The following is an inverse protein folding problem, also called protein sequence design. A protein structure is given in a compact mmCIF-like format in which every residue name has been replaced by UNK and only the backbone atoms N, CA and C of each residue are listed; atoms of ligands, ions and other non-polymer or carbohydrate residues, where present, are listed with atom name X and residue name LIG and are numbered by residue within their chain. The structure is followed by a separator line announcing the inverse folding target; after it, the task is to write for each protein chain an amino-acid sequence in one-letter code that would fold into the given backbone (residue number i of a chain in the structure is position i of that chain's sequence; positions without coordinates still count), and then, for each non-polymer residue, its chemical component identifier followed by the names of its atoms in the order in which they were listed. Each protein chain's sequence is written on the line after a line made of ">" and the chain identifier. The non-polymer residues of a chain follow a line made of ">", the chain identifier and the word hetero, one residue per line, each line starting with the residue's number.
data_IF_568759369323
#
_entry.id   IF_568759369323
#
_cell.length_a   1.000
_cell.length_b   1.000
_cell.length_c   1.000
_cell.angle_alpha   90.00
_cell.angle_beta   90.00
_cell.angle_gamma   90.00
#
_symmetry.space_group_name_H-M   'P 1'
#
loop_
_entity.id
_entity.type
_entity.pdbx_description
1 polymer ?
#
# COMPACT_ATOMS: atom_id res chain seq x y z
N UNK A 1 -8.16 38.12 -23.85
CA UNK A 1 -7.68 37.29 -22.49
C UNK A 1 -7.06 36.23 -23.15
N UNK A 2 -5.96 35.61 -22.98
CA UNK A 2 -5.48 34.74 -23.39
C UNK A 2 -5.64 32.89 -22.46
N UNK A 3 -6.09 32.28 -23.04
CA UNK A 3 -6.41 30.77 -22.29
C UNK A 3 -4.80 30.28 -22.06
N UNK A 4 -4.56 30.00 -20.76
CA UNK A 4 -3.60 29.35 -20.19
C UNK A 4 -3.99 28.18 -20.46
N UNK A 5 -3.20 27.06 -21.45
CA UNK A 5 -3.24 25.57 -21.97
C UNK A 5 -2.31 25.04 -20.50
N UNK A 6 -2.82 24.62 -19.45
CA UNK A 6 -2.15 23.87 -18.58
C UNK A 6 -1.72 22.38 -19.16
N UNK A 7 -0.32 22.05 -19.49
CA UNK A 7 0.22 20.79 -20.10
C UNK A 7 0.13 20.56 -18.07
N UNK A 8 -0.50 19.44 -18.57
CA UNK A 8 -0.99 18.36 -17.39
C UNK A 8 0.27 17.27 -17.76
N UNK A 9 1.74 17.50 -16.88
CA UNK A 9 2.39 15.74 -17.13
C UNK A 9 1.98 14.88 -16.45
N UNK A 10 1.23 14.17 -16.86
CA UNK A 10 0.78 12.88 -16.59
C UNK A 10 1.80 12.38 -17.11
N UNK A 11 2.46 11.56 -15.95
CA UNK A 11 3.50 10.23 -16.50
C UNK A 11 2.41 9.20 -16.72
N UNK A 12 2.01 8.56 -17.56
CA UNK A 12 1.15 7.63 -18.45
C UNK A 12 1.42 6.42 -17.26
N UNK A 13 0.78 5.64 -16.54
CA UNK A 13 0.43 5.04 -15.89
C UNK A 13 1.93 3.72 -16.56
N UNK A 14 1.70 3.30 -17.90
CA UNK A 14 2.50 2.76 -19.10
C UNK A 14 4.11 2.21 -18.87
N UNK A 15 4.34 4.23 -18.64
CA UNK A 15 5.67 4.74 -18.48
C UNK A 15 6.07 4.29 -16.85
N UNK A 16 5.29 4.41 -16.24
CA UNK A 16 5.93 4.03 -14.57
C UNK A 16 6.07 2.68 -14.54
N UNK A 17 5.40 1.71 -15.29
CA UNK A 17 5.18 0.31 -15.44
C UNK A 17 6.74 -0.12 -15.74
N UNK A 18 6.67 0.50 -16.93
CA UNK A 18 8.00 0.34 -17.78
C UNK A 18 9.00 0.66 -17.19
N UNK A 19 9.58 1.45 -16.63
CA UNK A 19 10.49 2.19 -15.71
C UNK A 19 10.74 0.51 -14.45
N UNK A 20 9.90 0.12 -14.02
CA UNK A 20 9.51 -0.91 -12.76
C UNK A 20 10.13 -1.99 -13.71
N UNK A 21 10.02 -2.60 -15.02
CA UNK A 21 10.30 -3.32 -15.79
C UNK A 21 11.74 -3.50 -16.57
N UNK A 22 12.33 -2.45 -16.53
CA UNK A 22 13.52 -2.51 -17.20
C UNK A 22 14.72 -3.05 -16.32
N UNK A 23 14.81 -3.10 -14.70
CA UNK A 23 15.63 -4.11 -14.38
C UNK A 23 15.62 -5.36 -14.39
N UNK A 24 15.20 -5.99 -15.09
CA UNK A 24 15.20 -7.63 -15.33
C UNK A 24 16.43 -8.12 -16.81
N UNK A 25 16.63 -7.11 -17.45
CA UNK A 25 17.45 -7.35 -18.73
C UNK A 25 19.27 -6.95 -18.65
N UNK A 26 19.63 -7.27 -17.88
CA UNK A 26 21.09 -7.66 -18.26
C UNK A 26 21.98 -9.23 -18.40
N UNK A 27 22.39 -9.51 -19.50
CA UNK A 27 23.23 -10.74 -19.83
C UNK A 27 24.02 -10.91 -18.89
N UNK A 28 24.22 -12.51 -18.74
CA UNK A 28 25.15 -13.01 -18.11
C UNK A 28 26.73 -12.95 -18.48
N UNK A 29 27.24 -12.10 -17.31
CA UNK A 29 28.51 -12.42 -16.59
C UNK A 29 28.51 -13.36 -15.32
N UNK A 30 29.52 -14.51 -15.92
CA UNK A 30 29.58 -15.28 -15.05
C UNK A 30 30.25 -14.80 -13.58
N UNK A 31 29.80 -15.62 -12.32
CA UNK A 31 30.28 -15.88 -10.91
C UNK A 31 31.33 -14.56 -10.15
N UNK A 32 30.94 -13.92 -9.62
CA UNK A 32 31.28 -13.73 -8.49
C UNK A 32 29.94 -13.63 -7.44
N UNK A 33 30.13 -14.89 -6.91
CA UNK A 33 29.51 -15.80 -5.75
C UNK A 33 29.81 -14.52 -4.44
N UNK A 34 29.46 -13.26 -4.36
CA UNK A 34 29.04 -12.77 -3.24
C UNK A 34 27.97 -13.13 -3.00
N UNK A 35 27.96 -14.06 -1.77
CA UNK A 35 27.21 -14.52 -0.74
C UNK A 35 26.66 -13.45 0.26
N UNK A 36 26.05 -12.08 -0.55
CA UNK A 36 25.23 -11.47 0.54
C UNK A 36 24.87 -12.28 1.60
N UNK A 37 24.85 -12.42 2.35
CA UNK A 37 24.44 -13.13 3.76
C UNK A 37 23.49 -11.98 4.13
N UNK A 38 22.42 -11.96 3.64
CA UNK A 38 20.84 -10.62 3.49
C UNK A 38 20.81 -11.21 4.98
N UNK A 39 21.27 -11.06 6.27
CA UNK A 39 20.74 -11.36 7.49
C UNK A 39 19.73 -10.45 7.41
N UNK A 40 18.48 -11.31 8.03
CA UNK A 40 17.41 -11.13 8.36
C UNK A 40 16.97 -9.46 8.82
N UNK A 41 16.08 -8.86 8.66
CA UNK A 41 16.19 -7.54 8.90
C UNK A 41 15.73 -7.22 9.94
N UNK A 42 16.32 -6.61 10.85
CA UNK A 42 15.57 -6.12 12.52
C UNK A 42 14.88 -5.24 12.46
N UNK A 43 13.57 -4.92 12.59
CA UNK A 43 13.02 -4.34 13.38
C UNK A 43 13.21 -3.37 14.80
N UNK A 44 13.10 -2.60 14.90
CA UNK A 44 12.99 -2.16 16.72
C UNK A 44 11.77 -2.34 16.94
N UNK A 45 10.61 -2.31 16.42
CA UNK A 45 9.37 -2.45 16.44
C UNK A 45 8.84 -3.15 15.20
N UNK A 46 7.54 -3.40 15.16
CA UNK A 46 6.49 -3.96 14.08
C UNK A 46 6.76 -3.33 12.95
N UNK A 47 7.47 -3.38 12.07
CA UNK A 47 7.43 -2.59 10.53
C UNK A 47 6.20 -2.40 10.19
N UNK A 48 5.05 -3.19 10.12
CA UNK A 48 3.39 -3.22 9.36
C UNK A 48 2.79 -1.96 10.37
N UNK A 49 3.14 -1.46 11.29
CA UNK A 49 2.03 -0.41 12.06
C UNK A 49 1.02 0.50 11.69
N UNK A 50 1.33 0.78 10.00
CA UNK A 50 0.35 1.21 9.16
C UNK A 50 -0.79 0.32 8.72
N UNK A 51 -0.83 -1.01 8.83
CA UNK A 51 -1.20 -2.33 8.27
C UNK A 51 -1.11 -2.01 6.90
N UNK A 52 -2.19 -2.67 6.17
CA UNK A 52 -2.32 -3.38 5.04
C UNK A 52 -3.51 -3.11 4.23
N UNK A 53 -3.39 -2.87 3.40
CA UNK A 53 -4.50 -2.29 2.47
C UNK A 53 -4.87 -3.17 0.54
N UNK A 54 -5.45 -2.96 0.21
CA UNK A 54 -6.11 -3.08 -1.60
C UNK A 54 -6.60 -2.71 -2.40
N UNK A 55 -6.88 -2.35 -3.18
CA UNK A 55 -6.88 -1.72 -4.44
C UNK A 55 -7.15 -2.22 -5.79
N UNK A 56 -7.78 -1.24 -6.66
CA UNK A 56 -7.47 -1.71 -8.26
C UNK A 56 -8.13 -3.04 -8.59
N UNK A 57 -9.40 -3.64 -7.58
CA UNK A 57 -9.55 -5.10 -8.13
C UNK A 57 -10.16 -5.22 -9.76
N UNK A 58 -9.68 -5.67 -10.00
CA UNK A 58 -9.91 -6.91 -11.23
C UNK A 58 -10.39 -8.19 -11.59
N UNK A 59 -11.13 -8.98 -12.36
CA UNK A 59 -11.94 -10.26 -12.48
C UNK A 59 -10.55 -11.32 -12.07
N UNK A 60 -9.19 -10.75 -12.18
CA UNK A 60 -8.25 -11.85 -12.05
C UNK A 60 -7.05 -11.78 -11.41
N UNK A 61 -7.24 -10.41 -10.45
CA UNK A 61 -6.12 -9.70 -9.98
C UNK A 61 -6.58 -8.29 -9.14
N UNK A 62 -5.71 -7.82 -8.09
CA UNK A 62 -5.60 -6.77 -7.21
C UNK A 62 -4.68 -6.28 -6.65
N UNK A 63 -4.19 -5.20 -6.57
CA UNK A 63 -3.27 -4.55 -5.93
C UNK A 63 -3.26 -4.92 -4.58
N UNK A 64 -2.25 -5.27 -3.57
CA UNK A 64 -2.01 -5.18 -2.39
C UNK A 64 -1.15 -4.27 -2.33
N UNK A 65 -0.99 -3.49 -1.12
CA UNK A 65 -0.06 -2.45 -0.76
C UNK A 65 0.26 -2.76 1.19
N UNK A 66 1.60 -2.40 1.56
CA UNK A 66 1.70 -2.09 2.78
C UNK A 66 3.10 -1.31 2.70
N UNK A 67 3.30 -0.19 3.71
CA UNK A 67 4.59 0.49 4.38
C UNK A 67 5.01 0.06 5.20
N UNK A 68 6.18 -0.18 5.32
CA UNK A 68 7.15 -0.49 6.56
C UNK A 68 7.27 0.86 7.46
N UNK A 69 6.94 0.79 8.60
CA UNK A 69 6.87 1.92 9.75
C UNK A 69 6.92 1.61 10.64
N UNK A 70 8.11 1.45 11.18
CA UNK A 70 7.83 0.94 12.63
C UNK A 70 7.46 1.69 14.14
N UNK A 71 7.74 2.70 13.48
CA UNK A 71 7.28 4.37 14.39
C UNK A 71 7.17 5.33 13.66
N UNK A 72 5.46 5.32 13.37
CA UNK A 72 5.22 5.84 12.02
C UNK A 72 5.11 7.41 13.01
N UNK A 73 4.92 7.54 14.19
CA UNK A 73 4.54 9.06 14.54
C UNK A 73 5.99 9.67 14.99
N UNK A 74 6.85 9.01 15.14
CA UNK A 74 8.07 9.44 15.08
C UNK A 74 9.08 9.80 13.98
N UNK A 75 8.14 10.22 12.79
CA UNK A 75 8.81 10.28 11.33
C UNK A 75 9.85 8.84 10.60
N UNK A 76 10.65 8.99 9.84
CA UNK A 76 11.05 8.17 8.76
C UNK A 76 12.11 7.22 9.85
N UNK A 77 11.74 6.38 10.45
CA UNK A 77 13.27 5.77 11.37
C UNK A 77 13.71 4.84 10.54
N UNK A 78 13.49 3.63 9.66
CA UNK A 78 13.84 2.96 8.61
C UNK A 78 15.49 3.79 7.74
N UNK A 79 16.30 3.09 8.06
CA UNK A 79 17.92 3.28 7.28
C UNK A 79 17.45 3.75 5.38
N UNK A 80 18.33 4.31 4.90
CA UNK A 80 18.02 4.44 3.23
C UNK A 80 18.54 3.10 3.02
N UNK A 81 18.10 2.20 3.20
CA UNK A 81 18.38 0.68 2.42
C UNK A 81 17.01 0.16 1.67
N UNK A 82 17.32 -0.93 1.28
CA UNK A 82 16.24 -1.29 0.33
C UNK A 82 15.59 -2.83 1.76
N UNK A 83 14.49 -3.08 2.13
CA UNK A 83 14.13 -3.85 2.81
C UNK A 83 13.30 -5.46 2.13
N UNK A 84 13.89 -6.76 1.75
CA UNK A 84 13.41 -7.69 1.24
C UNK A 84 11.77 -7.66 2.24
N UNK A 85 10.43 -7.53 1.56
CA UNK A 85 9.33 -8.24 1.76
C UNK A 85 8.60 -8.90 0.95
N UNK A 86 8.00 -10.18 1.54
CA UNK A 86 7.63 -11.09 1.24
C UNK A 86 6.50 -11.24 1.39
N UNK A 87 5.06 -11.70 0.67
CA UNK A 87 3.77 -11.62 0.19
C UNK A 87 3.10 -13.25 0.13
N UNK A 88 1.77 -12.99 0.57
CA UNK A 88 1.11 -14.32 0.44
C UNK A 88 -0.28 -13.88 0.39
N UNK A 89 -0.84 -14.79 -0.54
CA UNK A 89 -2.37 -14.52 -1.17
C UNK A 89 -3.14 -16.20 -0.74
N UNK A 90 -3.83 -15.82 -0.11
CA UNK A 90 -5.07 -17.30 0.37
C UNK A 90 -5.93 -17.33 -0.19
N UNK A 91 -6.98 -18.36 -0.16
CA UNK A 91 -8.59 -18.67 -0.47
C UNK A 91 -8.63 -18.76 1.47
N UNK A 92 -7.98 -18.60 2.28
CA UNK A 92 -8.32 -18.80 3.74
C UNK A 92 -8.11 -18.07 4.55
N UNK A 93 -8.10 -17.26 5.64
CA UNK A 93 -7.48 -16.62 6.90
C UNK A 93 -5.98 -16.96 7.43
N UNK A 94 -6.48 -18.72 7.52
CA UNK A 94 -5.32 -19.42 8.34
C UNK A 94 -4.55 -19.72 7.17
N UNK A 95 -4.26 -19.37 6.51
CA UNK A 95 -3.24 -19.43 4.98
C UNK A 95 -2.94 -20.97 4.83
N UNK A 96 -4.15 -21.98 5.05
CA UNK A 96 -3.87 -23.73 4.70
C UNK A 96 -3.44 -23.63 2.92
N UNK A 97 -4.21 -22.88 2.50
CA UNK A 97 -4.54 -22.67 0.70
C UNK A 97 -3.62 -21.63 0.20
N UNK A 98 -2.48 -21.41 0.53
CA UNK A 98 -1.90 -19.97 -0.36
C UNK A 98 -1.99 -21.10 -1.97
N UNK A 99 -2.69 -19.56 -2.60
CA UNK A 99 -2.73 -19.54 -4.25
C UNK A 99 -1.46 -18.61 -4.58
N UNK A 100 -0.91 -17.43 -4.03
CA UNK A 100 0.35 -17.14 -4.52
C UNK A 100 0.83 -16.38 -3.62
N UNK A 101 1.85 -16.24 -4.27
CA UNK A 101 3.21 -15.91 -3.27
C UNK A 101 4.51 -15.19 -3.87
N UNK A 102 5.11 -14.06 -3.35
CA UNK A 102 6.43 -13.79 -3.98
C UNK A 102 6.93 -12.98 -3.20
N UNK A 103 7.83 -12.03 -3.44
CA UNK A 103 8.91 -10.99 -3.12
C UNK A 103 9.18 -10.06 -3.97
N UNK A 104 9.28 -8.29 -3.03
CA UNK A 104 9.39 -7.70 -3.72
C UNK A 104 10.58 -6.79 -2.55
N UNK A 105 11.03 -5.28 -2.98
CA UNK A 105 11.62 -4.71 -1.82
C UNK A 105 10.73 -3.51 -1.80
N UNK A 106 11.24 -2.58 -0.44
CA UNK A 106 10.74 -1.57 0.41
C UNK A 106 11.53 -0.38 -0.09
N UNK A 107 11.68 0.14 -0.81
CA UNK A 107 12.65 0.40 -0.72
C UNK A 107 12.75 2.45 -0.57
N UNK A 108 13.78 3.08 -0.23
CA UNK A 108 14.05 4.49 -0.28
C UNK A 108 13.13 5.49 -0.62
N UNK A 109 13.20 5.47 -1.79
CA UNK A 109 12.76 6.37 -2.78
C UNK A 109 11.59 6.33 -3.09
N UNK A 110 10.49 5.33 -2.95
CA UNK A 110 9.26 5.27 -2.31
C UNK A 110 8.57 5.49 -1.05
N UNK A 111 9.44 6.26 -0.03
CA UNK A 111 9.38 5.63 1.37
C UNK A 111 8.86 4.41 1.83
N UNK A 112 9.14 3.53 1.62
CA UNK A 112 9.37 1.88 2.24
C UNK A 112 7.85 1.65 1.97
N UNK A 113 7.52 2.07 1.18
CA UNK A 113 6.04 1.68 0.56
C UNK A 113 5.97 0.33 -0.44
N UNK A 114 5.26 -0.70 -0.57
CA UNK A 114 5.09 -1.69 -1.17
C UNK A 114 3.82 -2.10 -2.01
N UNK A 115 3.46 -2.15 -3.53
CA UNK A 115 2.73 -2.33 -4.34
C UNK A 115 2.70 -3.56 -4.97
N UNK A 116 2.24 -4.80 -4.81
CA UNK A 116 2.01 -6.07 -5.57
C UNK A 116 1.13 -6.04 -6.32
N UNK A 117 0.94 -6.24 -7.76
CA UNK A 117 -0.15 -6.78 -8.92
C UNK A 117 -0.33 -7.83 -8.48
N UNK A 118 -1.23 -8.67 -7.90
CA UNK A 118 -1.37 -10.30 -7.78
C UNK A 118 -2.02 -10.14 -9.05
N UNK A 119 -1.63 -11.49 -10.07
CA UNK A 119 -2.42 -12.18 -10.79
C UNK A 119 -3.35 -13.09 -11.09
N UNK A 120 -3.73 -13.72 -11.52
CA UNK A 120 -3.98 -15.55 -11.55
C UNK A 120 -5.01 -15.93 -10.56
N UNK A 121 -6.14 -14.88 -10.00
CA UNK A 121 -7.13 -15.19 -9.50
C UNK A 121 -8.09 -15.63 -10.12
N UNK A 122 -9.13 -16.33 -9.26
CA UNK A 122 -10.32 -16.37 -9.76
C UNK A 122 -11.18 -14.99 -9.85
N UNK A 123 -12.26 -15.10 -10.84
CA UNK A 123 -13.23 -13.58 -10.65
C UNK A 123 -14.36 -13.67 -9.08
N UNK A 124 -14.62 -12.66 -8.62
CA UNK A 124 -15.75 -12.97 -8.04
C UNK A 124 -15.74 -13.29 -6.86
N UNK A 125 -14.11 -13.19 -6.03
CA UNK A 125 -13.95 -14.29 -4.75
C UNK A 125 -12.80 -13.45 -3.98
N UNK A 126 -13.39 -13.76 -2.65
CA UNK A 126 -12.06 -13.48 -2.07
C UNK A 126 -11.19 -13.75 -1.76
N UNK A 127 -10.39 -12.81 -1.08
CA UNK A 127 -8.81 -13.84 -0.47
C UNK A 127 -8.36 -12.84 0.42
N UNK A 128 -7.41 -13.57 1.25
CA UNK A 128 -7.11 -13.37 2.26
C UNK A 128 -5.35 -13.20 2.11
N UNK A 129 -4.86 -11.57 2.47
CA UNK A 129 -2.99 -12.04 2.40
C UNK A 129 -2.52 -11.09 3.64
N UNK A 130 -1.14 -11.43 3.49
CA UNK A 130 -0.44 -10.95 4.25
C UNK A 130 1.00 -10.52 3.85
N UNK A 131 1.80 -9.98 4.34
CA UNK A 131 3.37 -9.80 4.11
C UNK A 131 4.46 -10.15 5.39
N UNK A 132 5.38 -10.41 5.11
CA UNK A 132 6.39 -10.49 5.90
C UNK A 132 7.69 -9.64 5.78
N UNK A 133 8.63 -9.16 6.56
CA UNK A 133 9.61 -8.21 6.51
C UNK A 133 11.02 -9.12 7.93
N UNK A 134 11.98 -9.41 7.78
CA UNK A 134 12.09 -10.25 8.40
C UNK A 134 11.60 -11.42 9.16
N UNK A 135 11.35 -11.20 10.64
CA UNK A 135 10.99 -12.07 11.70
C UNK A 135 9.29 -11.61 11.49
N UNK A 136 9.32 -10.50 11.28
CA UNK A 136 7.71 -9.97 11.42
C UNK A 136 6.74 -9.94 10.34
N UNK A 137 5.32 -10.33 10.90
CA UNK A 137 4.43 -9.96 9.66
C UNK A 137 3.33 -9.33 9.88
N UNK A 138 2.12 -9.39 8.75
CA UNK A 138 1.61 -7.83 8.95
C UNK A 138 0.41 -8.41 9.50
N UNK A 139 -0.50 -7.51 9.88
CA UNK A 139 -1.82 -7.53 9.91
C UNK A 139 -2.55 -8.44 8.32
N UNK A 140 -3.53 -9.67 8.58
CA UNK A 140 -4.04 -10.29 7.86
C UNK A 140 -5.19 -8.88 6.97
N UNK A 141 -4.76 -9.28 5.64
CA UNK A 141 -5.71 -8.23 4.90
C UNK A 141 -6.68 -9.23 4.31
N UNK A 142 -8.02 -9.09 3.88
CA UNK A 142 -9.50 -9.40 3.41
C UNK A 142 -9.24 -8.53 2.04
N UNK A 143 -9.70 -9.19 0.84
CA UNK A 143 -9.89 -8.37 -0.44
C UNK A 143 -10.86 -9.38 -1.30
N UNK A 144 -11.47 -8.69 -2.75
CA UNK A 144 -12.42 -9.77 -3.51
C UNK A 144 -11.45 -9.06 -4.77
N UNK A 145 -11.52 -10.12 -5.83
CA UNK A 145 -11.71 -9.42 -7.03
C UNK A 145 -12.87 -9.33 -7.96
N UNK A 146 -13.11 -8.63 -8.42
CA UNK A 146 -14.38 -8.33 -9.43
C UNK A 146 -14.99 -9.45 -10.15
N UNK A 147 -16.48 -9.54 -10.21
CA UNK A 147 -16.98 -10.27 -11.16
C UNK A 147 -16.57 -10.11 -12.73
N UNK A 148 -16.65 -10.87 -13.26
CA UNK A 148 -16.40 -10.92 -14.74
C UNK A 148 -17.08 -9.90 -15.77
N UNK A 149 -16.69 -9.63 -16.76
CA UNK A 149 -16.69 -7.94 -17.17
C UNK A 149 -18.26 -8.15 -18.02
N UNK A 150 -18.88 -9.33 -17.96
CA UNK A 150 -19.89 -9.25 -18.69
C UNK A 150 -21.36 -10.33 -17.63
N UNK A 151 -20.69 -10.18 -16.41
CA UNK A 151 -21.47 -11.34 -15.37
C UNK A 151 -22.42 -9.30 -14.63
N UNK A 152 -23.14 -9.68 -14.21
CA UNK A 152 -23.86 -8.68 -13.24
C UNK A 152 -24.27 -9.42 -12.16
N UNK A 153 -23.49 -8.35 -11.36
CA UNK A 153 -23.91 -9.23 -9.74
C UNK A 153 -24.86 -8.66 -9.14
N UNK A 154 -25.51 -9.85 -8.48
CA UNK A 154 -27.22 -9.96 -7.57
C UNK A 154 -27.20 -8.19 -6.78
N UNK A 155 -25.82 -7.99 -6.17
CA UNK A 155 -25.78 -6.88 -5.03
C UNK A 155 -24.49 -6.03 -5.41
N UNK A 156 -24.18 -5.10 -5.11
CA UNK A 156 -23.18 -3.99 -4.69
C UNK A 156 -23.14 -3.72 -3.56
N UNK A 157 -22.75 -3.81 -2.46
CA UNK A 157 -22.77 -3.16 -1.05
C UNK A 157 -21.21 -2.62 -1.26
N UNK A 158 -21.56 -1.17 -1.39
CA UNK A 158 -20.32 -0.18 -1.09
C UNK A 158 -20.20 1.22 0.31
N UNK A 159 -19.10 1.42 0.53
CA UNK A 159 -19.54 2.51 1.31
C UNK A 159 -18.29 3.67 0.80
N UNK A 160 -18.63 5.05 1.21
CA UNK A 160 -17.84 6.21 0.93
C UNK A 160 -17.16 6.83 2.31
N UNK A 161 -16.25 7.58 2.12
CA UNK A 161 -15.47 8.31 2.99
C UNK A 161 -14.65 9.63 2.62
N UNK A 162 -14.46 10.69 3.10
CA UNK A 162 -13.99 11.77 2.71
C UNK A 162 -13.38 12.53 3.83
N UNK A 163 -12.56 13.57 3.83
CA UNK A 163 -12.12 14.69 4.30
C UNK A 163 -11.66 13.90 5.70
N UNK A 164 -11.33 13.20 6.09
CA UNK A 164 -10.61 12.61 7.45
C UNK A 164 -9.30 13.69 7.98
N UNK A 165 -9.60 14.37 8.76
CA UNK A 165 -8.30 15.29 9.25
C UNK A 165 -8.14 14.43 10.65
N UNK A 166 -6.83 14.17 10.50
CA UNK A 166 -5.93 13.62 11.59
C UNK A 166 -6.37 14.21 13.02
N UNK A 167 -6.07 15.77 12.88
CA UNK A 167 -6.19 16.61 14.38
C UNK A 167 -7.11 16.50 15.21
N UNK A 168 -8.46 16.50 14.07
CA UNK A 168 -9.82 16.82 14.54
C UNK A 168 -10.87 15.71 14.90
N UNK A 169 -10.26 14.03 14.78
CA UNK A 169 -10.91 13.22 16.02
C UNK A 169 -10.43 11.95 15.49
N UNK A 170 -11.17 11.07 16.18
CA UNK A 170 -10.38 9.17 16.27
C UNK A 170 -11.22 8.66 15.22
N UNK A 171 -11.71 9.13 14.30
CA UNK A 171 -11.97 8.04 13.24
C UNK A 171 -13.23 7.24 13.07
N UNK A 172 -13.97 7.26 14.24
CA UNK A 172 -15.04 6.21 14.76
C UNK A 172 -15.99 6.44 13.44
N UNK A 173 -15.48 6.53 12.24
CA UNK A 173 -16.67 6.04 11.32
C UNK A 173 -16.21 4.89 11.17
N UNK A 174 -15.16 4.78 10.99
CA UNK A 174 -14.29 3.24 10.43
C UNK A 174 -14.34 1.79 11.10
N UNK A 175 -14.76 1.71 12.53
CA UNK A 175 -14.97 0.59 13.57
C UNK A 175 -16.46 0.14 13.12
N UNK A 176 -17.39 1.49 12.96
CA UNK A 176 -18.83 1.23 12.60
C UNK A 176 -18.50 0.43 11.01
N UNK A 177 -18.09 1.43 10.28
CA UNK A 177 -18.02 0.56 8.66
C UNK A 177 -17.43 -0.49 8.90
N UNK A 178 -16.24 -1.11 9.14
CA UNK A 178 -15.96 -2.54 9.49
C UNK A 178 -16.81 -3.48 10.03
N UNK A 179 -18.06 -3.14 10.59
CA UNK A 179 -19.32 -3.89 10.96
C UNK A 179 -19.93 -4.61 9.87
N UNK A 180 -19.80 -3.90 8.87
CA UNK A 180 -20.67 -3.93 7.40
C UNK A 180 -20.21 -4.66 6.71
N UNK A 181 -20.23 -5.80 6.14
CA UNK A 181 -19.82 -6.19 5.21
C UNK A 181 -19.71 -5.46 3.49
N UNK A 182 -19.12 -5.01 3.47
CA UNK A 182 -18.96 -4.01 2.22
C UNK A 182 -17.92 -5.01 1.43
N UNK A 183 -18.03 -4.56 -0.33
CA UNK A 183 -17.89 -5.19 -1.45
C UNK A 183 -16.76 -4.16 -1.78
N UNK A 184 -16.82 -3.25 -1.69
CA UNK A 184 -15.80 -1.95 -1.81
C UNK A 184 -15.78 -0.75 -0.70
N UNK A 185 -14.45 0.03 -0.47
CA UNK A 185 -14.90 1.34 0.18
C UNK A 185 -14.20 1.81 -0.31
N UNK A 186 -14.84 3.30 -1.17
CA UNK A 186 -14.31 4.16 -1.59
C UNK A 186 -13.56 5.54 -0.99
N UNK A 187 -12.64 6.15 -1.07
CA UNK A 187 -12.38 7.77 -0.43
C UNK A 187 -12.43 8.57 -1.32
N UNK A 188 -13.15 9.48 -1.13
CA UNK A 188 -13.45 11.05 -2.32
C UNK A 188 -12.59 11.76 -2.56
N UNK A 189 -11.62 11.70 -0.96
CA UNK A 189 -10.85 12.98 -1.40
C UNK A 189 -10.25 13.58 0.03
N UNK A 190 -9.27 14.28 -0.09
CA UNK A 190 -9.07 14.99 1.38
C UNK A 190 -8.76 13.95 2.54
N UNK A 191 -7.78 13.12 1.85
CA UNK A 191 -6.97 11.98 2.87
C UNK A 191 -6.18 12.85 3.41
N UNK A 192 -5.13 14.04 3.45
CA UNK A 192 -4.47 14.25 4.17
C UNK A 192 -4.77 16.07 3.87
N UNK A 193 -4.31 16.75 4.67
CA UNK A 193 -4.29 17.87 4.79
C UNK A 193 -2.65 18.60 4.46
N UNK A 194 -2.64 19.67 4.00
CA UNK A 194 -1.39 19.75 3.75
C UNK A 194 -0.63 21.13 4.99
N UNK A 195 -1.70 21.75 5.52
CA UNK A 195 -1.28 22.99 6.48
C UNK A 195 -0.32 22.21 7.80
N UNK A 196 0.82 23.34 8.56
CA UNK A 196 1.46 23.19 9.42
C UNK A 196 0.01 22.52 10.74
N UNK A 197 0.53 21.62 11.32
CA UNK A 197 0.00 21.34 12.73
C UNK A 197 -0.46 22.48 13.68
N UNK A 198 -1.69 21.95 14.07
CA UNK A 198 -2.65 23.16 15.12
C UNK A 198 -2.61 22.65 16.63
N UNK A 199 -2.20 23.71 17.07
CA UNK A 199 -2.26 22.99 18.58
C UNK A 199 -3.33 22.88 19.46
N UNK A 200 -3.64 22.13 20.19
CA UNK A 200 -4.75 22.35 20.87
C UNK A 200 -5.92 21.40 20.58
N UNK A 201 -5.62 20.49 19.44
CA UNK A 201 -5.68 19.64 18.82
C UNK A 201 -5.83 17.91 19.58
N UNK A 202 -6.98 17.42 19.12
CA UNK A 202 -7.03 15.45 19.40
C UNK A 202 -5.56 15.13 19.17
N UNK A 203 -4.90 15.19 18.24
CA UNK A 203 -3.40 14.94 17.92
C UNK A 203 -2.64 16.18 16.89
N UNK A 204 -1.66 16.35 16.75
CA UNK A 204 -0.23 17.35 15.98
C UNK A 204 -0.42 16.41 14.87
N UNK A 205 -0.20 17.13 13.79
CA UNK A 205 0.50 16.50 12.60
C UNK A 205 2.44 16.68 13.31
N UNK A 206 2.81 16.00 12.52
CA UNK A 206 4.88 16.12 12.14
C UNK A 206 5.00 17.13 11.42
N UNK A 207 6.11 18.13 11.63
CA UNK A 207 6.63 18.82 10.30
C UNK A 207 5.78 20.55 9.76
N UNK A 208 6.25 21.06 9.32
CA UNK A 208 5.52 22.71 8.83
C UNK A 208 4.28 22.32 7.69
N UNK A 209 4.21 23.41 6.79
CA UNK A 209 3.25 23.18 5.78
C UNK A 209 3.79 22.44 5.03
N UNK A 210 2.98 21.46 4.05
CA UNK A 210 3.87 20.05 3.12
C UNK A 210 3.92 21.31 1.82
N UNK A 211 5.36 20.92 1.54
CA UNK A 211 6.12 22.20 0.49
C UNK A 211 6.82 20.93 -0.50
N UNK A 212 7.13 19.72 0.35
CA UNK A 212 8.14 18.66 -0.63
C UNK A 212 7.53 17.58 -0.48
N UNK A 213 8.23 16.78 -1.12
CA UNK A 213 7.61 15.42 -0.94
C UNK A 213 8.40 14.98 0.36
N UNK A 214 9.05 15.13 0.87
CA UNK A 214 9.89 15.02 1.96
C UNK A 214 8.89 15.17 3.22
N UNK A 215 7.76 16.53 3.10
CA UNK A 215 7.24 16.87 4.06
C UNK A 215 6.05 15.82 4.10
N UNK A 216 5.78 15.84 3.23
CA UNK A 216 4.50 15.03 2.29
C UNK A 216 4.29 13.42 3.39
N UNK A 217 5.89 13.00 3.41
CA UNK A 217 5.78 11.64 3.54
C UNK A 217 6.13 11.54 5.20
N UNK A 218 5.87 12.72 5.62
CA UNK A 218 6.44 12.69 7.15
C UNK A 218 4.72 13.02 7.70
N UNK A 219 3.71 13.66 6.85
CA UNK A 219 2.34 13.77 6.89
C UNK A 219 1.77 12.43 6.80
#
# INVERSE_FOLDING_TARGET
>A
MPRLSQKYYGLERRKFLQMMATVTALPSLSHLSASCVLGSAKFSDNPFALGVASGDPEPHGVVIWTKLAPQPLEGPTLRQESYEVKWEVSTDESFSNVVQKGSTFAVPQLGHSVHVEVEGLQADRWYFYRFHAGSEVSPVGRTRTTPERHVMPERLKFAFTSCQHWESGFFNGYPHMQQDDHDLVIHLGDYIYEYAGIDNRVRKHLGPEITSLDDYRLR
#
